data_IF_693081593312
#
_entry.id   IF_693081593312
#
_cell.length_a   1.000
_cell.length_b   1.000
_cell.length_c   1.000
_cell.angle_alpha   90.00
_cell.angle_beta   90.00
_cell.angle_gamma   90.00
#
_symmetry.space_group_name_H-M   'P 1'
#
loop_
_entity.id
_entity.type
_entity.pdbx_description
1 polymer ?
#
# COMPACT_ATOMS: atom_id res chain seq x y z
N UNK A 1 -10.60 -80.33 -18.88
CA UNK A 1 -11.85 -79.74 -17.87
C UNK A 1 -12.06 -78.33 -17.51
N UNK A 2 -13.02 -77.20 -18.39
CA UNK A 2 -14.29 -78.13 -18.27
C UNK A 2 -15.15 -76.99 -18.79
N UNK A 3 -16.36 -77.76 -19.91
CA UNK A 3 -17.21 -76.47 -20.00
C UNK A 3 -18.51 -75.94 -19.37
N UNK A 4 -19.02 -75.35 -19.41
CA UNK A 4 -20.73 -74.85 -20.32
C UNK A 4 -20.57 -73.51 -20.70
N UNK A 5 -21.21 -73.36 -22.29
CA UNK A 5 -22.28 -73.76 -22.79
C UNK A 5 -23.56 -73.26 -22.22
N UNK A 6 -24.15 -72.49 -22.84
CA UNK A 6 -25.95 -72.19 -23.49
C UNK A 6 -25.72 -70.22 -22.95
N UNK A 7 -26.52 -70.26 -24.26
CA UNK A 7 -28.00 -70.68 -24.99
C UNK A 7 -28.48 -69.56 -25.43
N UNK A 8 -28.85 -69.31 -26.85
CA UNK A 8 -30.16 -68.65 -27.26
C UNK A 8 -30.71 -67.30 -27.71
N UNK A 9 -31.15 -66.48 -28.25
CA UNK A 9 -32.00 -66.43 -29.19
C UNK A 9 -32.14 -65.26 -29.72
N UNK A 10 -32.26 -64.87 -31.07
CA UNK A 10 -33.36 -64.19 -31.63
C UNK A 10 -33.08 -62.91 -32.54
N UNK A 11 -33.30 -62.42 -33.75
CA UNK A 11 -33.11 -61.40 -34.69
C UNK A 11 -34.54 -60.78 -34.01
N UNK A 12 -34.00 -59.32 -35.12
CA UNK A 12 -35.01 -58.51 -35.85
C UNK A 12 -35.25 -57.11 -35.02
N UNK A 13 -34.74 -56.28 -36.02
CA UNK A 13 -35.65 -55.29 -36.38
C UNK A 13 -35.15 -53.88 -36.01
N UNK A 14 -35.03 -53.16 -37.09
CA UNK A 14 -35.61 -51.58 -36.61
C UNK A 14 -35.28 -50.49 -35.76
N UNK A 15 -34.83 -49.12 -35.93
CA UNK A 15 -35.29 -47.95 -36.25
C UNK A 15 -33.56 -46.73 -35.87
N UNK A 16 -33.38 -46.43 -37.38
CA UNK A 16 -32.51 -45.51 -37.45
C UNK A 16 -33.28 -44.38 -37.50
N UNK A 17 -32.74 -43.89 -36.13
CA UNK A 17 -33.42 -42.19 -35.15
C UNK A 17 -32.25 -41.75 -35.90
N UNK A 18 -32.62 -40.61 -36.47
CA UNK A 18 -31.67 -39.31 -36.80
C UNK A 18 -32.36 -38.47 -35.81
N UNK A 19 -30.94 -37.91 -34.68
CA UNK A 19 -30.81 -37.25 -33.79
C UNK A 19 -30.25 -35.96 -34.20
N UNK A 20 -31.16 -34.58 -34.67
CA UNK A 20 -30.21 -33.22 -34.69
C UNK A 20 -29.93 -32.88 -33.35
N UNK A 21 -28.13 -33.09 -33.61
CA UNK A 21 -27.79 -32.32 -31.99
C UNK A 21 -27.32 -30.97 -32.60
N UNK A 22 -27.77 -30.13 -31.87
CA UNK A 22 -28.22 -28.70 -32.15
C UNK A 22 -26.47 -28.50 -31.53
N UNK A 23 -25.42 -27.94 -32.30
CA UNK A 23 -24.38 -27.18 -31.80
C UNK A 23 -24.19 -25.93 -31.22
N UNK A 24 -24.21 -25.84 -29.76
CA UNK A 24 -24.28 -24.64 -28.90
C UNK A 24 -22.84 -24.08 -28.96
N UNK A 25 -22.59 -23.22 -29.67
CA UNK A 25 -21.60 -22.59 -29.68
C UNK A 25 -21.32 -21.27 -28.99
N UNK A 26 -20.46 -21.92 -27.91
CA UNK A 26 -20.08 -20.50 -26.80
C UNK A 26 -19.56 -19.77 -26.98
N UNK A 27 -19.83 -18.80 -27.74
CA UNK A 27 -18.94 -16.97 -28.03
C UNK A 27 -18.02 -17.06 -27.04
N UNK A 28 -16.92 -16.69 -27.23
CA UNK A 28 -16.22 -16.29 -25.95
C UNK A 28 -16.06 -14.90 -25.93
N UNK A 29 -17.00 -14.51 -24.42
CA UNK A 29 -17.08 -12.95 -24.01
C UNK A 29 -15.75 -12.54 -23.88
N UNK A 30 -15.09 -12.29 -24.52
CA UNK A 30 -13.92 -11.29 -24.34
C UNK A 30 -14.32 -10.40 -23.72
N UNK A 31 -15.03 -10.21 -21.68
CA UNK A 31 -14.66 -9.43 -21.46
C UNK A 31 -13.46 -8.05 -21.70
N UNK A 32 -13.82 -7.28 -21.31
CA UNK A 32 -12.36 -5.67 -21.66
C UNK A 32 -11.93 -5.79 -20.89
N UNK A 33 -10.40 -6.09 -20.75
CA UNK A 33 -9.51 -5.51 -19.80
C UNK A 33 -10.49 -4.23 -18.81
N UNK A 34 -10.87 -4.41 -17.82
CA UNK A 34 -10.84 -3.44 -17.18
C UNK A 34 -9.40 -2.76 -16.92
N UNK A 35 -9.59 -1.20 -17.52
CA UNK A 35 -8.86 -0.66 -17.56
C UNK A 35 -8.94 0.66 -16.22
N UNK A 36 -8.57 0.16 -15.16
CA UNK A 36 -8.48 1.11 -14.16
C UNK A 36 -7.89 2.27 -14.75
N UNK A 37 -9.23 3.26 -14.76
CA UNK A 37 -8.73 4.69 -14.67
C UNK A 37 -7.86 5.32 -14.43
N UNK A 38 -7.32 6.63 -15.00
CA UNK A 38 -6.28 7.32 -13.75
C UNK A 38 -5.87 7.20 -12.82
N UNK A 39 -5.23 6.66 -11.74
CA UNK A 39 -5.33 6.25 -10.56
C UNK A 39 -5.45 8.14 -9.95
N UNK A 40 -6.02 8.77 -9.54
CA UNK A 40 -6.09 10.36 -9.15
C UNK A 40 -5.86 9.80 -7.85
N UNK A 41 -4.69 10.78 -7.44
CA UNK A 41 -4.79 10.68 -5.71
C UNK A 41 -5.36 11.16 -4.93
N UNK A 42 -6.20 10.70 -3.64
CA UNK A 42 -7.42 11.20 -3.25
C UNK A 42 -7.68 12.46 -3.09
N UNK A 43 -8.56 13.30 -3.24
CA UNK A 43 -8.87 15.13 -2.14
C UNK A 43 -8.54 14.69 -0.37
N UNK A 44 -7.06 15.19 0.20
CA UNK A 44 -7.04 15.15 1.35
C UNK A 44 -7.48 16.47 2.11
N UNK A 45 -8.29 17.17 1.37
CA UNK A 45 -9.11 18.68 1.81
C UNK A 45 -10.26 18.05 2.50
N UNK A 46 -10.90 16.98 2.53
CA UNK A 46 -12.44 16.25 3.16
C UNK A 46 -12.01 15.36 4.36
N UNK A 47 -10.44 15.17 4.72
CA UNK A 47 -10.02 14.69 5.84
C UNK A 47 -9.92 15.74 6.88
N UNK A 48 -10.12 14.87 8.51
CA UNK A 48 -10.53 15.84 9.75
C UNK A 48 -8.84 16.07 10.51
N UNK A 49 -8.15 17.53 9.84
CA UNK A 49 -6.98 17.27 10.50
C UNK A 49 -6.73 17.32 12.13
N UNK A 50 -6.01 16.24 12.47
CA UNK A 50 -5.63 16.49 13.99
C UNK A 50 -4.27 17.01 14.32
N UNK A 51 -4.06 17.22 15.65
CA UNK A 51 -2.87 17.86 15.93
C UNK A 51 -1.83 17.20 15.51
N UNK A 52 -0.81 17.42 14.96
CA UNK A 52 0.47 17.08 14.41
C UNK A 52 1.35 16.88 16.14
N UNK A 53 1.38 17.95 17.40
CA UNK A 53 2.16 17.73 18.40
C UNK A 53 1.79 16.33 18.94
N UNK A 54 0.65 15.72 19.09
CA UNK A 54 0.08 14.84 19.59
C UNK A 54 0.50 13.30 19.34
N UNK A 55 1.13 13.82 17.89
CA UNK A 55 2.20 12.39 17.05
C UNK A 55 3.65 12.58 16.92
N UNK A 56 3.97 13.36 17.60
CA UNK A 56 5.83 13.40 17.68
C UNK A 56 6.25 12.25 18.18
N UNK A 57 7.55 12.19 16.64
CA UNK A 57 8.52 11.15 17.07
C UNK A 57 9.58 11.22 18.04
N UNK A 58 10.46 11.05 18.20
CA UNK A 58 11.70 10.47 18.47
C UNK A 58 12.30 12.05 18.25
N UNK A 59 13.11 12.48 18.80
CA UNK A 59 13.80 13.84 18.69
C UNK A 59 15.59 13.67 18.42
N UNK A 60 15.97 12.92 17.20
CA UNK A 60 17.43 13.23 17.00
C UNK A 60 18.17 14.30 16.76
N UNK A 61 19.64 14.62 16.57
CA UNK A 61 20.51 15.42 16.25
C UNK A 61 20.01 15.98 15.53
N UNK A 62 19.00 17.01 14.76
CA UNK A 62 18.53 17.78 14.07
C UNK A 62 17.32 17.32 13.32
N UNK A 63 16.85 16.39 13.79
CA UNK A 63 15.52 15.65 13.34
C UNK A 63 14.89 15.58 14.05
N UNK A 64 13.43 16.09 13.78
CA UNK A 64 12.18 15.90 14.06
C UNK A 64 11.23 15.09 13.06
N UNK A 65 10.10 14.22 14.10
CA UNK A 65 8.81 14.28 12.93
C UNK A 65 7.39 14.16 13.74
N UNK A 66 6.57 13.05 12.83
CA UNK A 66 5.65 12.72 13.67
C UNK A 66 5.33 10.91 13.12
N UNK A 67 4.65 9.97 13.82
CA UNK A 67 4.48 8.73 13.58
C UNK A 67 2.99 8.26 14.39
N UNK A 68 2.65 7.02 13.49
CA UNK A 68 1.02 6.94 13.79
C UNK A 68 1.12 5.36 13.19
N UNK A 69 -0.14 4.60 13.94
CA UNK A 69 -0.31 3.72 13.39
C UNK A 69 -1.53 3.94 13.04
N UNK A 70 -1.87 2.83 11.66
CA UNK A 70 -2.98 3.04 10.74
C UNK A 70 -3.64 1.97 10.89
N UNK A 71 -5.28 2.47 10.84
CA UNK A 71 -6.01 1.41 10.73
C UNK A 71 -5.82 0.08 9.78
N UNK A 72 -5.00 -0.08 9.37
CA UNK A 72 -4.58 -0.76 8.67
C UNK A 72 -3.91 -2.16 9.52
N UNK A 73 -3.25 -1.71 10.59
CA UNK A 73 -2.35 -2.23 11.49
C UNK A 73 -0.87 -1.84 11.00
N UNK A 74 -0.18 -0.94 10.15
CA UNK A 74 0.61 -1.00 9.77
C UNK A 74 1.28 0.47 10.40
N UNK A 75 2.61 1.06 10.17
CA UNK A 75 2.86 2.21 10.79
C UNK A 75 3.29 2.90 9.75
N UNK A 76 3.15 4.31 9.93
CA UNK A 76 3.92 5.63 8.99
C UNK A 76 4.74 6.47 10.02
N UNK A 77 5.39 7.34 9.43
CA UNK A 77 6.67 8.39 10.00
C UNK A 77 6.64 9.61 8.61
N UNK A 78 6.50 10.49 9.67
CA UNK A 78 6.71 11.47 8.51
C UNK A 78 8.31 12.71 9.43
N UNK A 79 9.28 12.70 8.80
CA UNK A 79 10.51 13.54 9.64
C UNK A 79 11.07 14.57 8.55
N UNK A 80 11.72 15.12 9.07
CA UNK A 80 12.38 16.19 8.67
C UNK A 80 14.00 16.46 9.20
N UNK A 81 15.13 16.26 8.79
CA UNK A 81 16.38 16.55 9.04
C UNK A 81 17.18 17.65 8.86
N UNK A 82 16.93 18.88 9.32
CA UNK A 82 17.63 20.21 9.15
C UNK A 82 19.02 20.07 8.50
N UNK A 83 19.70 18.70 9.00
CA UNK A 83 21.36 19.11 8.54
C UNK A 83 21.30 18.86 7.10
N UNK A 84 20.24 18.12 6.69
CA UNK A 84 20.57 17.35 5.18
C UNK A 84 19.75 18.45 4.51
N UNK A 85 18.43 19.42 5.25
CA UNK A 85 17.60 19.73 4.64
C UNK A 85 16.53 18.70 3.64
N UNK A 86 16.26 17.61 4.36
CA UNK A 86 15.38 16.48 3.97
C UNK A 86 14.53 15.96 4.37
N UNK A 87 13.04 15.90 3.57
CA UNK A 87 12.13 15.52 4.14
C UNK A 87 11.98 14.13 3.75
N UNK A 88 11.56 12.84 4.91
CA UNK A 88 11.04 11.32 4.39
C UNK A 88 9.90 11.23 5.16
N UNK A 89 9.51 10.74 4.01
CA UNK A 89 8.08 9.98 4.86
C UNK A 89 7.53 8.48 4.25
N UNK A 90 7.46 7.43 5.75
CA UNK A 90 7.42 6.07 5.12
C UNK A 90 6.16 5.14 5.81
N UNK A 91 6.18 4.57 5.08
CA UNK A 91 5.36 3.29 5.87
C UNK A 91 5.97 2.24 5.95
N UNK A 92 5.37 1.28 7.04
CA UNK A 92 5.95 -0.12 7.12
C UNK A 92 5.15 -1.37 7.56
N UNK A 93 5.62 -2.42 7.48
CA UNK A 93 4.72 -3.64 7.62
C UNK A 93 4.06 -4.71 7.00
N UNK A 94 2.90 -4.81 7.14
CA UNK A 94 2.05 -5.73 6.15
C UNK A 94 1.08 -4.39 5.44
N UNK A 95 1.91 -4.04 4.17
CA UNK A 95 1.01 -2.58 3.24
C UNK A 95 -0.43 -3.70 2.64
N UNK A 96 -0.92 -2.78 2.14
CA UNK A 96 -2.06 -3.33 1.90
C UNK A 96 -1.62 -3.03 -0.06
N UNK A 97 -2.25 -4.28 -1.14
CA UNK A 97 -2.33 -4.24 -2.37
C UNK A 97 -0.84 -4.07 -3.02
N UNK A 98 -0.16 -4.59 -2.30
CA UNK A 98 1.51 -4.86 -2.28
C UNK A 98 2.41 -5.99 -1.96
N UNK A 99 3.40 -7.03 -2.29
CA UNK A 99 3.81 -7.81 -1.43
C UNK A 99 5.27 -6.98 -1.06
N UNK A 100 5.30 -5.55 -0.86
CA UNK A 100 6.37 -5.04 0.01
C UNK A 100 6.15 -4.95 1.38
N UNK A 101 7.17 -4.89 2.29
CA UNK A 101 6.91 -4.25 3.46
C UNK A 101 7.61 -3.11 3.98
N UNK A 102 7.57 -2.22 3.01
CA UNK A 102 7.94 -0.52 3.17
C UNK A 102 7.18 -0.32 1.95
N UNK A 103 7.11 1.26 1.73
CA UNK A 103 7.09 2.72 0.96
C UNK A 103 7.94 3.36 1.69
N UNK A 104 9.06 3.92 0.96
CA UNK A 104 9.38 5.59 1.57
C UNK A 104 9.56 6.55 0.49
N UNK A 105 9.51 7.85 0.70
CA UNK A 105 9.45 9.12 0.08
C UNK A 105 11.02 9.77 0.69
N UNK A 106 11.28 10.13 -0.03
CA UNK A 106 12.61 10.89 0.21
C UNK A 106 12.80 12.32 -0.73
N UNK A 107 13.07 13.42 0.38
CA UNK A 107 13.04 14.60 -0.45
C UNK A 107 13.93 15.69 -0.09
N UNK A 108 15.16 15.60 -0.70
CA UNK A 108 16.38 16.83 -0.82
C UNK A 108 15.98 18.36 -0.87
N UNK A 109 15.21 19.36 -0.41
CA UNK A 109 15.63 20.59 -0.86
C UNK A 109 17.20 21.28 -0.91
N UNK A 110 16.39 21.61 -2.49
CA UNK A 110 17.55 22.15 -3.40
C UNK A 110 18.28 21.05 -4.43
N UNK A 111 17.83 19.78 -4.05
CA UNK A 111 17.76 18.47 -5.23
C UNK A 111 16.69 17.89 -6.19
N UNK A 112 16.98 17.68 -7.08
CA UNK A 112 15.56 17.01 -7.48
C UNK A 112 15.09 15.99 -7.39
N UNK A 113 15.50 15.05 -6.34
CA UNK A 113 15.00 13.89 -5.46
C UNK A 113 14.14 13.72 -4.36
N UNK A 114 12.68 13.62 -5.18
CA UNK A 114 11.85 13.78 -4.45
C UNK A 114 11.18 12.27 -5.06
N UNK A 115 11.19 11.19 -4.43
CA UNK A 115 10.87 9.62 -5.59
C UNK A 115 10.19 9.22 -4.00
N UNK A 116 8.94 8.61 -4.13
CA UNK A 116 8.66 7.69 -3.53
C UNK A 116 9.00 6.04 -4.55
N UNK A 117 9.06 5.26 -3.56
CA UNK A 117 9.64 4.00 -4.05
C UNK A 117 9.29 2.67 -2.74
N UNK A 118 8.22 1.42 -3.15
CA UNK A 118 8.36 0.47 -2.38
C UNK A 118 9.71 -0.48 -2.36
N UNK A 119 9.52 -1.23 -1.08
CA UNK A 119 10.96 -2.01 -0.88
C UNK A 119 10.68 -3.08 0.26
N UNK A 120 11.49 -3.72 -0.07
CA UNK A 120 11.59 -4.64 1.46
C UNK A 120 12.42 -4.40 2.29
N UNK A 121 12.49 -4.36 3.59
CA UNK A 121 13.29 -3.75 4.85
C UNK A 121 13.47 -4.50 5.94
N UNK A 122 14.51 -4.96 6.56
CA UNK A 122 14.44 -5.36 7.84
C UNK A 122 13.83 -4.85 8.90
N UNK A 123 12.44 -4.82 9.07
CA UNK A 123 11.57 -4.32 10.24
C UNK A 123 12.21 -4.68 11.39
N UNK A 124 13.11 -5.69 11.96
CA UNK A 124 13.61 -5.31 13.24
C UNK A 124 14.49 -4.22 13.39
N UNK A 125 14.92 -3.41 12.30
CA UNK A 125 15.61 -2.55 12.45
C UNK A 125 15.19 -1.01 12.34
N UNK A 126 14.07 -0.49 11.67
CA UNK A 126 13.24 0.53 11.45
C UNK A 126 13.01 1.08 12.29
N UNK A 127 12.64 0.58 13.84
CA UNK A 127 12.48 0.97 14.93
C UNK A 127 13.40 1.23 15.72
N UNK A 128 14.81 0.98 15.40
CA UNK A 128 15.87 1.26 16.16
C UNK A 128 16.55 2.40 15.52
N UNK A 129 16.71 4.06 16.57
CA UNK A 129 17.22 5.02 16.83
C UNK A 129 18.59 4.76 17.18
N UNK A 130 19.45 5.22 16.02
CA UNK A 130 21.07 4.95 16.72
C UNK A 130 21.27 6.25 17.73
N UNK A 131 22.32 5.99 18.77
CA UNK A 131 22.97 6.88 19.34
C UNK A 131 23.60 8.27 18.14
N UNK A 132 23.17 9.42 18.83
CA UNK A 132 24.01 10.47 18.05
C UNK A 132 24.15 11.97 19.29
N UNK A 133 24.96 12.49 18.66
CA UNK A 133 25.25 13.51 19.12
C UNK A 133 24.02 14.66 20.40
N UNK A 134 23.74 14.53 21.59
CA UNK A 134 22.85 15.29 22.52
C UNK A 134 21.24 13.66 22.48
N UNK A 135 21.64 12.49 22.08
CA UNK A 135 20.48 11.76 21.70
C UNK A 135 21.41 10.07 22.01
N UNK A 136 20.79 9.97 23.13
CA UNK A 136 21.20 8.05 23.78
C UNK A 136 20.55 7.46 22.86
N UNK A 137 20.20 7.82 21.58
CA UNK A 137 19.40 6.16 20.86
C UNK A 137 18.38 5.18 21.72
N UNK A 138 18.38 4.53 21.02
CA UNK A 138 17.21 3.78 21.49
C UNK A 138 16.27 2.89 20.74
N UNK A 139 15.30 2.03 21.19
CA UNK A 139 14.01 0.99 20.28
C UNK A 139 13.23 1.97 20.73
N UNK A 140 12.01 2.38 19.33
CA UNK A 140 10.83 2.78 19.67
C UNK A 140 10.20 1.76 19.80
N UNK A 141 9.28 1.50 20.72
CA UNK A 141 7.91 0.38 20.82
C UNK A 141 6.80 0.16 19.95
N UNK A 142 6.62 -0.25 18.61
CA UNK A 142 5.21 -0.14 18.12
C UNK A 142 4.18 0.19 18.62
N UNK A 143 4.08 -0.52 19.69
CA UNK A 143 2.31 -0.37 20.30
C UNK A 143 2.27 1.22 20.91
N UNK A 144 3.80 2.14 21.04
CA UNK A 144 3.20 3.16 21.41
C UNK A 144 3.10 4.06 20.62
N UNK A 145 3.25 3.48 19.05
CA UNK A 145 2.47 4.46 17.80
C UNK A 145 0.75 4.96 18.17
N UNK A 146 0.43 5.96 18.33
CA UNK A 146 -0.98 6.56 18.38
C UNK A 146 -1.41 6.66 17.68
N UNK A 147 -2.47 5.72 17.62
CA UNK A 147 -3.23 5.47 15.95
C UNK A 147 -3.91 6.39 15.56
N UNK A 148 -4.03 6.72 14.64
CA UNK A 148 -4.29 7.70 13.68
C UNK A 148 -5.90 7.77 13.18
N UNK A 149 -7.10 8.21 13.58
CA UNK A 149 -8.29 7.35 13.73
C UNK A 149 -9.01 7.67 12.16
N UNK A 150 -9.58 6.98 11.48
CA UNK A 150 -9.78 6.47 10.28
C UNK A 150 -10.50 8.16 9.82
N UNK A 151 -10.60 8.66 8.57
CA UNK A 151 -10.83 9.83 7.46
C UNK A 151 -10.52 10.97 8.77
N UNK A 152 -9.34 10.81 9.09
CA UNK A 152 -8.23 12.03 9.57
C UNK A 152 -6.35 11.47 8.60
N UNK A 153 -6.27 13.10 9.05
CA UNK A 153 -4.88 13.75 8.17
C UNK A 153 -4.26 14.26 9.42
N UNK A 154 -2.93 13.94 9.74
CA UNK A 154 -2.05 14.45 10.14
C UNK A 154 -0.79 15.29 8.92
N UNK A 155 -0.53 16.77 9.07
CA UNK A 155 0.45 17.54 8.57
C UNK A 155 1.68 17.76 9.22
N UNK A 156 2.31 17.79 8.62
CA UNK A 156 4.11 17.81 9.43
C UNK A 156 5.06 19.18 8.33
N UNK A 157 4.86 20.32 9.62
CA UNK A 157 5.31 21.77 8.61
C UNK A 157 6.84 21.89 9.10
N UNK A 158 7.70 20.96 9.69
CA UNK A 158 8.88 21.33 10.33
C UNK A 158 9.46 21.11 9.05
N UNK A 159 9.89 22.10 7.94
CA UNK A 159 10.41 22.12 6.48
C UNK A 159 8.94 22.23 5.50
N UNK A 160 9.42 21.05 4.22
CA UNK A 160 8.25 20.91 3.55
C UNK A 160 7.20 20.55 3.70
N UNK A 161 6.00 20.68 3.10
CA UNK A 161 4.84 20.14 3.74
C UNK A 161 4.80 18.50 3.56
N UNK A 162 4.63 18.24 4.51
CA UNK A 162 4.24 16.71 4.50
C UNK A 162 2.88 16.18 4.95
N UNK A 163 2.21 15.55 4.43
CA UNK A 163 0.54 14.87 4.99
C UNK A 163 0.38 13.83 4.48
N UNK A 164 -0.33 13.22 5.20
CA UNK A 164 -0.57 11.71 5.33
C UNK A 164 -2.51 11.67 5.69
N UNK A 165 -2.88 10.90 5.23
CA UNK A 165 -4.10 10.91 5.20
C UNK A 165 -4.69 9.29 5.74
N UNK A 166 -5.27 8.96 6.81
CA UNK A 166 -5.76 7.57 6.93
C UNK A 166 -7.31 7.15 6.53
N UNK A 167 -7.91 6.58 5.50
CA UNK A 167 -9.07 5.77 6.19
C UNK A 167 -8.86 4.38 6.73
N UNK A 168 -9.94 3.35 6.78
CA UNK A 168 -10.32 2.36 7.30
C UNK A 168 -9.60 1.14 6.87
N UNK A 169 -9.40 1.53 5.14
CA UNK A 169 -8.27 0.55 4.85
C UNK A 169 -7.24 1.55 3.43
N UNK A 170 -6.94 2.53 4.00
CA UNK A 170 -6.24 3.22 2.78
C UNK A 170 -5.49 4.37 3.27
N UNK A 171 -4.00 4.04 3.12
CA UNK A 171 -3.19 5.88 3.47
C UNK A 171 -2.53 6.46 2.54
N UNK A 172 -2.98 7.62 2.30
CA UNK A 172 -2.42 8.70 1.08
C UNK A 172 -1.51 9.11 1.97
N UNK A 173 -0.15 9.41 1.18
CA UNK A 173 0.88 10.76 1.74
C UNK A 173 1.75 11.04 0.60
N UNK A 174 1.59 12.92 0.93
CA UNK A 174 2.26 13.66 -0.21
C UNK A 174 2.57 14.48 0.34
N UNK A 175 3.49 14.61 -0.26
CA UNK A 175 4.65 16.22 -0.35
C UNK A 175 4.64 17.26 -1.39
N UNK A 176 4.65 18.03 -1.30
CA UNK A 176 5.11 19.05 -2.82
C UNK A 176 6.36 19.19 -2.36
N UNK A 177 7.24 19.53 -4.20
CA UNK A 177 8.40 20.01 -3.93
C UNK A 177 8.16 21.63 -4.19
N UNK A 178 9.02 22.35 -3.25
CA UNK A 178 8.42 24.00 -3.41
C UNK A 178 8.59 24.57 -4.93
N UNK A 179 9.96 24.00 -5.55
CA UNK A 179 10.78 24.72 -6.26
C UNK A 179 10.32 24.25 -7.55
N UNK A 180 9.59 23.28 -7.51
CA UNK A 180 8.80 22.34 -9.37
C UNK A 180 7.33 22.52 -8.88
N UNK A 181 7.01 22.42 -8.09
CA UNK A 181 5.38 22.62 -7.46
C UNK A 181 4.98 21.10 -7.83
N UNK A 182 6.03 19.79 -8.13
CA UNK A 182 5.33 19.05 -8.72
C UNK A 182 5.09 18.12 -6.97
N UNK A 183 3.86 17.21 -7.13
CA UNK A 183 3.43 16.55 -5.90
C UNK A 183 4.29 15.10 -6.10
N UNK A 184 4.76 14.25 -5.27
CA UNK A 184 4.92 13.08 -4.70
C UNK A 184 4.72 12.75 -3.49
N UNK A 185 4.43 11.16 -3.85
CA UNK A 185 3.72 10.22 -2.63
C UNK A 185 3.92 8.86 -3.22
N UNK A 186 2.37 8.69 -2.25
CA UNK A 186 2.35 7.40 -2.36
C UNK A 186 0.65 7.14 -1.72
N UNK A 187 0.09 6.18 -2.64
CA UNK A 187 -1.25 5.47 -1.98
C UNK A 187 -1.15 4.12 -1.69
N UNK A 188 -1.48 3.80 -0.43
CA UNK A 188 -2.06 2.50 0.05
C UNK A 188 -3.09 1.91 -0.19
N UNK A 189 -3.42 0.79 -1.01
CA UNK A 189 -5.03 0.30 -0.74
C UNK A 189 -4.69 -1.20 -1.32
N UNK A 190 -6.14 -1.70 -0.56
CA UNK A 190 -6.10 -2.95 -1.11
C UNK A 190 -6.19 -3.22 -2.50
N UNK A 191 -6.94 -2.25 -3.58
CA UNK A 191 -7.30 -1.83 -4.73
C UNK A 191 -6.13 -2.31 -5.90
N UNK A 192 -4.59 -2.05 -4.82
CA UNK A 192 -3.59 -1.68 -5.32
C UNK A 192 -3.09 -0.28 -4.84
N UNK A 193 -1.38 -0.68 -4.46
CA UNK A 193 -0.83 0.71 -4.11
C UNK A 193 0.27 1.17 -5.08
N UNK A 194 0.37 2.22 -5.28
CA UNK A 194 0.92 3.21 -6.15
C UNK A 194 2.44 4.01 -5.24
N UNK A 195 3.43 4.38 -6.02
CA UNK A 195 3.63 6.25 -6.19
C UNK A 195 3.51 6.71 -7.36
N UNK A 196 3.82 7.96 -7.34
CA UNK A 196 3.92 9.28 -7.71
C UNK A 196 4.99 10.14 -7.58
#
# INVERSE_FOLDING_TARGET
MTTPRGRFKGAAGVSMTLAAGALVVVAPTSMPPAAAGPRQFPDLGSYRAVNADDYTTYHSYMTAGVQFATPGGYRCRMSFTHKQNGAHMQCWGSLPGTSFNHVGLDYLGGATTAGAAFSDVDLSQIETVPPGPGVAGGTINPQDYKPLPPHSKVTYTDGPLQTCAVDSAMTACETTDQEFGQQHGFVLSPAGSWTF
#
